data_IF_872566083775
#
_entry.id   IF_872566083775
#
_cell.length_a   1.000
_cell.length_b   1.000
_cell.length_c   1.000
_cell.angle_alpha   90.00
_cell.angle_beta   90.00
_cell.angle_gamma   90.00
#
_symmetry.space_group_name_H-M   'P 1'
#
loop_
_entity.id
_entity.type
_entity.pdbx_description
1 polymer ?
#
# COMPACT_ATOMS: atom_id res chain seq x y z
N UNK A 1 7.46 0.49 24.13
CA UNK A 1 6.54 1.13 24.04
C UNK A 1 6.38 1.87 22.92
N UNK A 2 5.10 1.78 21.91
CA UNK A 2 5.59 2.52 20.34
C UNK A 2 5.33 3.63 20.88
N UNK A 3 6.18 4.98 20.52
CA UNK A 3 6.14 6.23 20.33
C UNK A 3 5.08 6.88 19.61
N UNK A 4 3.89 7.42 19.88
CA UNK A 4 2.94 7.91 18.97
C UNK A 4 3.87 9.34 17.86
N UNK A 5 3.02 8.73 16.67
CA UNK A 5 3.44 9.64 15.27
C UNK A 5 3.43 11.03 15.53
N UNK A 6 4.49 11.99 15.73
CA UNK A 6 3.86 13.67 15.23
C UNK A 6 3.07 13.72 14.31
N UNK A 7 2.04 14.70 14.08
CA UNK A 7 1.47 15.37 12.90
C UNK A 7 1.90 14.92 11.85
N UNK A 8 3.28 15.66 11.53
CA UNK A 8 3.81 15.85 10.04
C UNK A 8 4.77 13.76 10.13
N UNK A 9 4.81 13.01 10.91
CA UNK A 9 5.38 11.88 10.30
C UNK A 9 3.76 11.15 10.36
N UNK A 10 2.78 11.30 10.46
CA UNK A 10 1.73 10.52 9.95
C UNK A 10 1.71 11.05 8.61
N UNK A 11 1.93 11.82 7.94
CA UNK A 11 1.69 12.66 6.56
C UNK A 11 3.08 11.51 6.18
N UNK A 12 3.74 11.01 6.11
CA UNK A 12 4.65 9.91 6.06
C UNK A 12 4.03 8.59 5.60
N UNK A 13 2.72 7.93 6.33
CA UNK A 13 2.44 6.48 6.44
C UNK A 13 1.32 6.69 5.84
N UNK A 14 0.88 5.60 5.02
CA UNK A 14 0.05 5.31 4.39
C UNK A 14 -0.54 4.05 4.23
N UNK A 15 -2.28 3.54 4.50
CA UNK A 15 -2.41 2.47 4.40
C UNK A 15 -2.99 1.98 3.16
N UNK A 16 -2.76 0.97 2.26
CA UNK A 16 -3.16 0.62 1.01
C UNK A 16 -4.18 -0.22 0.97
N UNK A 17 -4.86 -0.42 0.14
CA UNK A 17 -5.69 -1.46 0.70
C UNK A 17 -6.32 -1.91 -1.05
N UNK A 18 -6.21 -2.89 -1.73
CA UNK A 18 -6.63 -3.92 -3.18
C UNK A 18 -7.61 -4.93 -2.68
N UNK A 19 -8.98 -3.98 -2.97
CA UNK A 19 -10.34 -4.99 -2.52
C UNK A 19 -10.40 -6.06 -3.53
N UNK A 20 -11.32 -7.29 -3.20
CA UNK A 20 -11.21 -8.08 -3.95
C UNK A 20 -10.48 -8.25 -5.17
N UNK A 21 -9.15 -8.48 -4.50
CA UNK A 21 -7.82 -9.05 -5.06
C UNK A 21 -8.14 -10.17 -6.26
N UNK A 22 -7.59 -9.29 -7.30
CA UNK A 22 -7.64 -10.67 -8.74
C UNK A 22 -6.25 -11.62 -8.09
N UNK A 23 -6.41 -12.88 -8.01
CA UNK A 23 -5.24 -14.03 -8.29
C UNK A 23 -4.75 -13.62 -9.19
N UNK A 24 -4.90 -13.86 -10.23
CA UNK A 24 -4.09 -13.66 -11.58
C UNK A 24 -3.42 -12.41 -11.44
N UNK A 25 -3.66 -11.13 -10.86
CA UNK A 25 -2.99 -10.08 -10.89
C UNK A 25 -2.26 -10.14 -9.65
N UNK A 26 -2.55 -10.33 -8.54
CA UNK A 26 -1.78 -10.95 -7.02
C UNK A 26 -1.97 -11.90 -6.78
N UNK A 27 -1.39 -12.70 -6.46
CA UNK A 27 -0.81 -14.36 -6.59
C UNK A 27 -1.03 -14.64 -4.60
N UNK A 28 -0.19 -13.39 -3.98
CA UNK A 28 0.66 -13.62 -2.58
C UNK A 28 0.55 -12.20 -2.13
N UNK A 29 1.14 -11.44 -0.36
CA UNK A 29 1.54 -10.75 0.12
C UNK A 29 2.29 -10.06 -0.58
N UNK A 30 3.50 -10.90 -0.90
CA UNK A 30 5.07 -10.75 -1.12
C UNK A 30 4.90 -10.09 -3.17
N UNK A 31 4.34 -11.17 -3.76
CA UNK A 31 3.80 -10.31 -5.51
C UNK A 31 2.92 -8.99 -5.60
N UNK A 32 1.88 -9.22 -4.18
CA UNK A 32 0.85 -7.79 -4.13
C UNK A 32 2.66 -6.33 -3.76
N UNK A 33 3.25 -7.39 -2.33
CA UNK A 33 3.90 -5.98 -1.72
C UNK A 33 5.09 -5.52 -3.14
N UNK A 34 6.21 -6.35 -3.89
CA UNK A 34 6.39 -6.24 -4.58
C UNK A 34 6.22 -5.05 -5.42
N UNK A 35 4.65 -5.20 -6.06
CA UNK A 35 4.32 -3.89 -7.15
C UNK A 35 3.79 -3.22 -6.80
N UNK A 36 3.59 -3.07 -5.05
CA UNK A 36 3.35 -1.70 -4.07
C UNK A 36 5.35 -1.00 -4.27
N UNK A 37 6.04 -1.46 -4.52
CA UNK A 37 7.59 -1.17 -3.42
C UNK A 37 7.73 -0.91 -4.77
N UNK A 38 7.71 -1.40 -6.27
CA UNK A 38 8.52 -1.08 -7.72
C UNK A 38 7.42 0.14 -7.89
N UNK A 39 6.31 0.33 -7.83
CA UNK A 39 5.45 1.74 -8.33
C UNK A 39 6.26 2.97 -7.57
N UNK A 40 6.91 2.71 -5.80
CA UNK A 40 7.28 3.48 -5.10
C UNK A 40 8.25 4.46 -6.22
N UNK A 41 9.39 2.66 -5.97
CA UNK A 41 10.59 3.24 -6.90
C UNK A 41 10.64 4.04 -7.90
N UNK A 42 9.79 3.42 -8.55
CA UNK A 42 9.47 3.92 -10.16
C UNK A 42 9.31 5.31 -9.93
N UNK A 43 8.35 6.13 -9.00
CA UNK A 43 7.92 7.31 -8.73
C UNK A 43 9.05 7.87 -8.48
N UNK A 44 10.27 7.77 -7.75
CA UNK A 44 11.41 8.29 -6.65
C UNK A 44 11.26 8.57 -5.62
N UNK A 45 10.33 7.44 -5.14
CA UNK A 45 9.42 7.70 -3.27
C UNK A 45 10.49 6.37 -2.57
N UNK A 46 11.32 6.83 -1.53
CA UNK A 46 11.17 5.88 -0.82
C UNK A 46 11.07 5.57 0.37
N UNK A 47 10.68 3.72 -0.11
CA UNK A 47 9.93 3.37 1.45
C UNK A 47 10.90 2.81 2.55
N UNK A 48 10.58 3.66 3.47
CA UNK A 48 11.53 2.85 4.61
C UNK A 48 11.26 1.47 5.65
N UNK A 49 9.79 1.73 5.49
CA UNK A 49 9.37 0.23 6.50
C UNK A 49 7.66 0.18 5.50
N UNK A 50 7.78 -1.47 5.39
CA UNK A 50 6.10 -1.75 5.08
C UNK A 50 5.90 -2.92 6.01
N UNK A 51 4.71 -3.23 5.53
CA UNK A 51 3.84 -4.88 6.07
C UNK A 51 2.63 -4.64 5.32
N UNK A 52 3.05 -6.52 5.16
CA UNK A 52 1.37 -6.59 4.14
C UNK A 52 1.18 -8.01 4.61
N UNK A 53 -0.24 -7.53 4.84
CA UNK A 53 -1.80 -9.03 5.05
C UNK A 53 -2.12 -9.30 4.21
N UNK A 54 -2.89 -10.08 4.25
CA UNK A 54 -3.89 -10.85 3.07
C UNK A 54 -5.10 -11.19 4.12
N UNK A 55 -5.67 -10.76 3.78
CA UNK A 55 -7.59 -10.72 4.89
C UNK A 55 -8.38 -11.46 3.63
N UNK A 56 -8.69 -12.82 4.32
CA UNK A 56 -9.85 -13.96 3.77
C UNK A 56 -11.16 -13.00 3.91
N UNK A 57 -12.44 -13.16 3.09
CA UNK A 57 -13.61 -12.85 3.37
C UNK A 57 -14.63 -14.15 3.61
N UNK A 58 -15.43 -14.18 4.22
CA UNK A 58 -16.37 -15.05 4.10
C UNK A 58 -16.98 -15.46 2.99
N UNK A 59 -16.96 -14.57 2.20
CA UNK A 59 -17.81 -14.66 0.69
C UNK A 59 -16.75 -15.66 -0.03
N UNK A 60 -15.22 -15.99 0.06
CA UNK A 60 -14.48 -16.65 -0.40
C UNK A 60 -13.45 -15.31 -1.31
N UNK A 61 -13.85 -14.09 -1.24
CA UNK A 61 -12.65 -12.83 -1.63
C UNK A 61 -11.78 -13.01 -0.78
N UNK A 62 -10.78 -12.58 -1.13
CA UNK A 62 -9.73 -11.83 -0.57
C UNK A 62 -9.23 -9.99 -0.77
N UNK A 63 -8.50 -9.69 0.50
CA UNK A 63 -8.11 -8.19 0.59
C UNK A 63 -6.54 -8.45 0.28
N UNK A 64 -5.72 -7.67 0.35
CA UNK A 64 -4.54 -7.08 0.46
C UNK A 64 -4.42 -5.57 1.05
N UNK A 65 -3.84 -5.63 2.54
CA UNK A 65 -3.58 -4.57 3.12
C UNK A 65 -2.04 -4.11 2.96
N UNK A 66 -1.52 -3.32 2.63
CA UNK A 66 -0.30 -2.85 2.63
C UNK A 66 0.01 -1.48 3.83
N UNK A 67 0.65 -1.45 5.24
CA UNK A 67 0.87 -0.06 5.34
C UNK A 67 2.39 0.29 4.92
N UNK A 68 2.71 0.99 4.63
CA UNK A 68 4.11 1.76 4.36
C UNK A 68 4.51 3.48 4.70
N UNK A 69 5.74 3.49 5.33
CA UNK A 69 6.41 4.46 5.78
C UNK A 69 7.37 4.84 4.70
N UNK A 70 7.17 6.16 4.49
CA UNK A 70 8.36 7.26 3.12
C UNK A 70 9.15 7.70 4.69
N UNK A 71 10.10 8.04 3.54
CA UNK A 71 11.55 8.64 3.91
C UNK A 71 10.95 10.18 4.40
N UNK A 72 9.76 10.45 3.77
CA UNK A 72 9.48 11.92 3.32
C UNK A 72 7.76 11.89 2.98
N UNK A 73 7.21 13.49 3.63
CA UNK A 73 5.75 12.99 3.17
C UNK A 73 5.51 13.55 1.40
N UNK A 74 5.16 12.09 0.61
CA UNK A 74 4.58 12.25 -0.74
C UNK A 74 3.45 12.05 -1.26
N UNK A 75 2.55 12.72 -2.15
CA UNK A 75 1.55 12.21 -2.70
C UNK A 75 1.90 10.97 -3.48
N UNK A 76 0.83 10.34 -3.32
CA UNK A 76 0.63 8.93 -3.50
C UNK A 76 0.30 8.71 -5.40
N UNK A 77 -0.99 9.97 -5.75
CA UNK A 77 -1.47 9.74 -6.82
C UNK A 77 -1.15 8.71 -8.32
N UNK A 78 0.44 9.40 -8.41
CA UNK A 78 1.28 8.76 -9.52
C UNK A 78 1.89 7.46 -9.36
N UNK A 79 1.62 6.56 -7.63
CA UNK A 79 2.04 6.06 -7.41
C UNK A 79 0.77 4.71 -7.94
N UNK A 80 -0.75 5.52 -7.73
CA UNK A 80 -1.38 4.61 -7.80
C UNK A 80 -1.88 4.27 -9.24
N UNK A 81 -1.44 5.33 -10.03
CA UNK A 81 -1.65 5.49 -11.73
C UNK A 81 -1.05 4.62 -12.14
N UNK A 82 0.54 4.60 -11.71
CA UNK A 82 1.46 3.20 -12.32
C UNK A 82 1.03 2.02 -11.97
N UNK A 83 0.61 1.91 -10.70
CA UNK A 83 -0.42 0.92 -10.62
C UNK A 83 -1.32 -0.17 -11.11
N UNK A 84 -2.42 1.11 -12.10
CA UNK A 84 -2.94 0.89 -12.72
C UNK A 84 -2.93 0.67 -13.89
N UNK A 85 -1.51 1.28 -14.27
CA UNK A 85 -1.27 0.92 -15.74
C UNK A 85 -0.51 -0.24 -16.10
N UNK A 86 0.47 -0.18 -15.03
CA UNK A 86 1.26 -1.75 -15.00
C UNK A 86 1.00 -3.01 -14.63
N UNK A 87 0.08 -2.84 -13.75
CA UNK A 87 -0.80 -3.85 -13.32
C UNK A 87 -2.17 -3.97 -13.30
N UNK A 88 -3.26 -3.28 -14.46
CA UNK A 88 -4.28 -3.18 -14.02
C UNK A 88 -5.07 -3.21 -12.39
N UNK A 89 -4.12 -2.70 -11.12
CA UNK A 89 -4.34 -2.62 -9.71
C UNK A 89 -4.98 -1.58 -9.85
N UNK A 90 -6.87 -1.59 -8.95
CA UNK A 90 -6.99 -0.47 -8.45
C UNK A 90 -7.16 -0.62 -6.94
N UNK A 91 -6.36 0.09 -6.70
CA UNK A 91 -5.80 0.65 -4.93
C UNK A 91 -6.16 1.37 -4.55
N UNK A 92 -6.95 1.21 -3.35
CA UNK A 92 -7.22 2.51 -2.41
C UNK A 92 -5.92 2.95 -1.44
N UNK A 93 -5.86 4.42 -1.61
CA UNK A 93 -4.83 4.67 -0.35
C UNK A 93 -5.68 5.85 1.14
N UNK A 94 -4.84 5.43 2.10
CA UNK A 94 -5.74 6.36 3.04
C UNK A 94 -4.50 6.69 3.77
N UNK A 95 -4.31 8.00 3.95
CA UNK A 95 -3.20 8.88 5.17
C UNK A 95 -4.16 8.60 6.59
N UNK A 96 -4.88 8.42 6.87
CA UNK A 96 -6.02 8.87 7.45
C UNK A 96 -5.69 7.71 8.45
N UNK A 97 -4.82 7.87 10.18
CA UNK A 97 -5.16 7.04 11.26
C UNK A 97 -5.85 6.90 12.48
N UNK A 98 -7.06 6.71 12.44
CA UNK A 98 -7.98 6.59 13.31
C UNK A 98 -7.58 5.25 13.88
N UNK A 99 -7.49 5.07 15.58
CA UNK A 99 -7.18 3.85 16.41
C UNK A 99 -8.54 3.93 16.69
#
# INVERSE_FOLDING_TARGET
MASELGARQVRMVYLITYRKADCNVCNSREDFASKILSAFRSSGIKVMHWACSRENHQDGGHHYHMSVKLDQGRRWLRVKQTLEAEHSMKVNFSSTHVN
#
